data_IF_039316266192
#
_entry.id   IF_039316266192
#
_cell.length_a   1.000
_cell.length_b   1.000
_cell.length_c   1.000
_cell.angle_alpha   90.00
_cell.angle_beta   90.00
_cell.angle_gamma   90.00
#
_symmetry.space_group_name_H-M   'P 1'
#
loop_
_entity.id
_entity.type
_entity.pdbx_description
1 polymer ?
#
# COMPACT_ATOMS: atom_id res chain seq x y z
N UNK A 1 35.16 -11.01 14.50
CA UNK A 1 34.18 -10.69 13.84
C UNK A 1 33.29 -11.54 13.52
N UNK A 2 31.92 -11.66 14.25
CA UNK A 2 31.21 -12.11 14.21
C UNK A 2 30.82 -12.56 12.99
N UNK A 3 30.03 -13.14 11.85
CA UNK A 3 29.95 -13.41 10.73
C UNK A 3 28.26 -12.64 10.84
N UNK A 4 27.70 -12.91 11.70
CA UNK A 4 25.83 -12.25 11.34
C UNK A 4 25.87 -10.66 11.79
N UNK A 5 27.17 -9.81 12.18
CA UNK A 5 27.23 -9.22 12.65
C UNK A 5 28.43 -8.46 10.73
N UNK A 6 28.96 -8.63 10.17
CA UNK A 6 29.24 -8.68 8.98
C UNK A 6 28.39 -8.77 8.20
N UNK A 7 27.28 -9.82 8.22
CA UNK A 7 26.30 -9.58 7.26
C UNK A 7 25.33 -8.59 7.41
N UNK A 8 24.48 -8.40 8.84
CA UNK A 8 24.20 -7.28 8.66
C UNK A 8 25.05 -5.66 8.24
N UNK A 9 26.18 -5.34 8.60
CA UNK A 9 26.98 -4.37 7.99
C UNK A 9 26.19 -4.35 6.50
N UNK A 10 26.89 -5.14 6.05
CA UNK A 10 26.96 -5.77 4.43
C UNK A 10 25.18 -5.62 3.71
N UNK A 11 24.43 -5.57 4.59
CA UNK A 11 23.03 -5.33 4.00
C UNK A 11 22.64 -4.06 4.53
N UNK A 12 22.75 -3.35 5.66
CA UNK A 12 22.49 -2.08 5.83
C UNK A 12 23.02 -1.52 4.75
N UNK A 13 24.28 -1.37 3.86
CA UNK A 13 24.71 -0.96 3.07
C UNK A 13 24.24 -1.16 1.66
N UNK A 14 23.72 -2.31 1.71
CA UNK A 14 22.87 -2.63 0.02
C UNK A 14 21.30 -2.35 -0.05
N UNK A 15 20.71 -1.75 1.47
CA UNK A 15 19.28 -0.83 1.53
C UNK A 15 19.90 0.54 1.51
N UNK A 16 20.65 1.34 2.06
CA UNK A 16 21.20 2.17 1.63
C UNK A 16 21.43 2.84 0.18
N UNK A 17 22.39 1.77 -0.40
CA UNK A 17 22.77 2.21 -1.64
C UNK A 17 21.11 1.94 -2.19
N UNK A 18 20.72 1.10 -2.16
CA UNK A 18 18.68 1.14 -3.04
C UNK A 18 18.17 2.36 -2.93
N UNK A 19 17.61 2.85 -1.12
CA UNK A 19 17.53 4.30 -1.07
C UNK A 19 17.86 5.53 -1.94
N UNK A 20 19.29 5.30 -1.99
CA UNK A 20 19.79 6.84 -3.19
C UNK A 20 20.01 6.47 -3.90
N UNK A 21 18.79 5.54 -4.69
CA UNK A 21 18.87 5.90 -6.02
C UNK A 21 19.65 4.25 -7.21
N UNK A 22 20.33 3.34 -6.31
CA UNK A 22 20.87 2.61 -7.07
C UNK A 22 22.14 2.72 -7.51
N UNK A 23 22.63 1.83 -8.26
CA UNK A 23 23.59 1.80 -9.24
C UNK A 23 25.12 2.80 -8.56
N UNK A 24 25.32 2.20 -7.15
CA UNK A 24 26.18 2.61 -6.00
C UNK A 24 26.69 2.01 -5.38
N UNK A 25 27.94 1.47 -4.70
CA UNK A 25 28.33 0.92 -3.16
C UNK A 25 28.40 1.60 -2.06
N UNK A 26 28.24 1.14 -1.03
CA UNK A 26 28.00 1.97 0.33
C UNK A 26 29.29 1.40 0.78
N UNK A 27 30.02 1.74 1.71
CA UNK A 27 31.18 1.11 2.63
C UNK A 27 30.49 1.56 3.77
N UNK A 28 29.98 0.79 4.94
CA UNK A 28 29.42 0.76 5.75
C UNK A 28 30.17 1.66 6.98
N UNK A 29 30.11 2.75 7.99
CA UNK A 29 30.88 3.39 8.61
C UNK A 29 29.30 3.90 9.63
N UNK A 30 30.18 3.66 10.75
CA UNK A 30 28.75 3.59 11.89
C UNK A 30 28.53 5.15 12.37
N UNK A 31 29.92 6.04 12.09
CA UNK A 31 29.33 7.45 12.26
C UNK A 31 28.36 8.32 11.64
N UNK A 32 28.33 7.68 10.18
CA UNK A 32 27.55 8.26 9.45
C UNK A 32 26.13 7.27 9.19
N UNK A 33 26.40 6.10 9.27
CA UNK A 33 24.97 5.22 8.87
C UNK A 33 24.53 4.98 10.27
N UNK A 34 24.61 5.01 11.72
CA UNK A 34 24.38 5.20 13.19
C UNK A 34 24.65 3.45 13.42
N UNK A 35 24.37 3.12 14.57
CA UNK A 35 24.85 2.23 15.47
C UNK A 35 23.31 0.56 14.43
N UNK A 36 24.14 -0.22 14.43
CA UNK A 36 23.28 -1.85 14.26
C UNK A 36 21.72 -1.91 15.15
N UNK A 37 21.63 -1.55 16.39
CA UNK A 37 20.86 -1.37 17.05
C UNK A 37 19.29 -0.52 17.25
N UNK A 38 19.78 0.50 16.45
CA UNK A 38 18.86 1.50 16.17
C UNK A 38 17.68 1.20 15.11
N UNK A 39 17.80 0.37 14.60
CA UNK A 39 17.02 -0.28 13.13
C UNK A 39 16.15 -1.73 13.44
N UNK A 40 16.00 -1.63 14.76
CA UNK A 40 15.20 -3.04 14.85
C UNK A 40 13.52 -3.00 13.63
N UNK A 41 13.44 -1.75 13.88
CA UNK A 41 11.67 -1.83 12.71
C UNK A 41 12.08 -2.06 11.52
N UNK A 42 13.22 -1.84 10.92
CA UNK A 42 13.52 -2.15 9.57
C UNK A 42 14.10 -3.09 8.84
N UNK A 43 15.17 -3.91 9.95
CA UNK A 43 15.45 -4.73 9.82
C UNK A 43 14.93 -5.95 9.77
N UNK A 44 13.80 -6.29 10.70
CA UNK A 44 12.58 -7.54 10.01
C UNK A 44 12.26 -7.37 8.72
N UNK A 45 11.77 -6.42 8.09
CA UNK A 45 11.40 -5.84 6.57
C UNK A 45 12.46 -6.68 5.27
N UNK A 46 13.88 -7.05 5.87
CA UNK A 46 14.57 -7.33 5.31
C UNK A 46 15.19 -8.99 4.79
N UNK A 47 15.10 -9.21 6.56
CA UNK A 47 16.18 -10.59 6.69
C UNK A 47 15.22 -11.68 5.94
N UNK A 48 14.00 -11.59 6.01
CA UNK A 48 13.27 -12.81 5.74
C UNK A 48 11.95 -12.96 4.51
N UNK A 49 12.62 -13.12 3.39
CA UNK A 49 11.62 -13.38 1.95
C UNK A 49 10.80 -13.99 2.21
N UNK A 50 11.04 -15.20 2.99
CA UNK A 50 10.68 -16.65 3.41
C UNK A 50 9.53 -16.55 4.36
N UNK A 51 9.90 -15.67 5.79
CA UNK A 51 9.11 -14.98 6.91
C UNK A 51 8.11 -13.95 6.45
N UNK A 52 8.57 -13.07 5.48
CA UNK A 52 7.66 -12.07 5.14
C UNK A 52 6.21 -12.92 4.05
N UNK A 53 6.14 -14.00 3.17
CA UNK A 53 5.49 -14.57 2.39
C UNK A 53 4.74 -15.65 3.78
N UNK A 54 4.96 -16.51 4.63
CA UNK A 54 4.37 -16.57 5.66
C UNK A 54 3.35 -15.83 6.53
N UNK A 55 3.99 -14.93 6.90
CA UNK A 55 3.81 -13.29 7.65
C UNK A 55 2.58 -12.82 7.28
N UNK A 56 2.88 -12.86 5.87
CA UNK A 56 1.97 -11.81 4.82
C UNK A 56 0.51 -13.23 4.42
N UNK A 57 0.93 -14.59 4.97
CA UNK A 57 -0.09 -15.94 4.44
C UNK A 57 -0.86 -15.79 5.97
N UNK A 58 -0.26 -15.49 6.73
CA UNK A 58 -0.77 -15.71 8.46
C UNK A 58 -1.74 -14.28 8.21
N UNK A 59 -1.84 -12.78 7.74
CA UNK A 59 -2.35 -11.73 8.07
C UNK A 59 -3.40 -12.30 7.26
N UNK A 60 -3.26 -12.53 5.73
CA UNK A 60 -4.24 -12.82 4.91
C UNK A 60 -5.49 -13.59 5.64
N UNK A 61 -5.05 -14.57 6.05
CA UNK A 61 -5.39 -16.05 6.68
C UNK A 61 -6.66 -15.02 7.87
N UNK A 62 -6.03 -14.14 8.86
CA UNK A 62 -6.74 -14.04 9.81
C UNK A 62 -7.77 -12.96 9.58
N UNK A 63 -7.47 -12.06 8.49
CA UNK A 63 -8.58 -11.26 8.11
C UNK A 63 -9.51 -12.25 7.18
N UNK A 64 -9.45 -13.39 6.44
CA UNK A 64 -10.41 -13.89 5.72
C UNK A 64 -11.34 -14.95 6.76
N UNK A 65 -10.91 -15.17 8.15
CA UNK A 65 -11.52 -15.91 9.09
C UNK A 65 -12.28 -14.75 9.85
N UNK A 66 -12.04 -13.37 10.39
CA UNK A 66 -12.86 -12.42 10.43
C UNK A 66 -14.06 -11.93 9.57
N UNK A 67 -14.19 -12.17 8.53
CA UNK A 67 -14.51 -11.69 7.38
C UNK A 67 -15.67 -12.43 6.97
N UNK A 68 -15.28 -13.63 7.37
CA UNK A 68 -16.38 -14.95 7.46
C UNK A 68 -17.04 -15.35 8.51
N UNK A 69 -16.62 -15.02 9.26
CA UNK A 69 -17.16 -14.95 10.76
C UNK A 69 -18.07 -13.74 11.00
N UNK A 70 -17.77 -13.00 11.01
CA UNK A 70 -18.68 -11.61 10.79
C UNK A 70 -19.46 -11.36 9.61
N UNK A 71 -19.34 -10.76 8.97
CA UNK A 71 -19.01 -10.89 7.17
C UNK A 71 -18.89 -8.99 7.32
N UNK A 72 -19.86 -8.12 7.20
CA UNK A 72 -20.11 -6.90 6.84
C UNK A 72 -19.19 -6.08 8.04
N UNK A 73 -19.65 -6.59 9.65
CA UNK A 73 -19.40 -6.19 10.71
C UNK A 73 -18.14 -6.17 11.60
N UNK A 74 -17.49 -6.87 10.61
CA UNK A 74 -15.44 -7.17 10.69
C UNK A 74 -15.31 -6.18 10.00
N UNK A 75 -15.34 -5.36 8.99
CA UNK A 75 -14.74 -4.47 7.99
C UNK A 75 -14.17 -3.16 8.77
N UNK A 76 -14.79 -2.56 9.85
CA UNK A 76 -13.64 -1.83 10.02
C UNK A 76 -12.20 -2.02 11.03
N UNK A 77 -12.18 -3.45 11.44
CA UNK A 77 -11.51 -3.94 12.52
C UNK A 77 -10.49 -4.61 11.46
N UNK A 78 -10.99 -5.23 10.24
CA UNK A 78 -10.03 -5.43 9.20
C UNK A 78 -9.20 -4.51 8.57
N UNK A 79 -10.12 -3.46 7.99
CA UNK A 79 -9.42 -1.96 7.73
C UNK A 79 -8.40 -1.43 8.65
N UNK A 80 -9.07 -1.68 9.94
CA UNK A 80 -7.50 -0.71 10.87
C UNK A 80 -6.40 -1.67 10.88
N UNK A 81 -6.82 -3.11 10.80
CA UNK A 81 -5.61 -4.24 10.96
C UNK A 81 -4.44 -3.77 9.70
N UNK A 82 -5.48 -3.73 8.57
CA UNK A 82 -4.52 -3.40 7.38
C UNK A 82 -3.65 -2.17 7.62
N UNK A 83 -4.48 -0.87 7.94
CA UNK A 83 -3.74 0.73 8.37
C UNK A 83 -2.49 0.00 8.95
N UNK A 84 -2.59 -0.50 9.80
CA UNK A 84 -1.38 -0.71 11.21
C UNK A 84 -0.32 -1.57 10.49
N UNK A 85 -0.83 -2.60 9.69
CA UNK A 85 0.15 -3.73 9.87
C UNK A 85 0.84 -3.27 8.25
N UNK A 86 0.59 -2.52 7.12
CA UNK A 86 0.77 -2.68 6.16
C UNK A 86 1.40 -0.91 6.14
N UNK A 87 1.58 0.33 7.00
CA UNK A 87 1.89 1.28 6.61
C UNK A 87 1.32 2.36 5.86
N UNK A 88 -0.13 1.77 5.34
CA UNK A 88 -0.99 2.77 4.92
C UNK A 88 -2.05 3.95 5.81
N UNK A 89 -1.68 4.83 5.36
CA UNK A 89 -3.13 5.65 5.87
C UNK A 89 -4.19 5.80 6.00
N UNK A 90 -4.68 5.66 5.00
CA UNK A 90 -6.24 5.38 4.95
C UNK A 90 -7.16 4.37 3.52
N UNK A 91 -7.80 3.88 3.72
CA UNK A 91 -8.70 3.14 2.83
C UNK A 91 -9.84 4.03 2.57
N UNK A 92 -9.94 3.49 1.06
CA UNK A 92 -11.81 4.56 0.10
C UNK A 92 -12.30 3.12 -0.19
N UNK A 93 -13.15 2.84 -0.66
CA UNK A 93 -14.09 1.98 -1.29
C UNK A 93 -15.45 2.77 -2.01
N UNK A 94 -14.72 2.99 -3.27
CA UNK A 94 -16.31 3.49 -4.09
C UNK A 94 -17.15 2.39 -4.75
N UNK A 95 -18.40 2.34 -5.22
CA UNK A 95 -18.83 1.86 -5.92
C UNK A 95 -18.93 2.47 -7.70
N UNK A 96 -19.61 1.77 -8.55
CA UNK A 96 -19.60 2.17 -10.21
C UNK A 96 -20.34 3.51 -10.27
N UNK A 97 -21.00 4.25 -9.40
CA UNK A 97 -21.73 5.14 -9.19
C UNK A 97 -20.43 6.29 -9.14
N UNK A 98 -19.35 5.67 -8.46
CA UNK A 98 -18.55 6.77 -8.12
C UNK A 98 -18.67 7.39 -6.60
N UNK A 99 -19.75 6.97 -5.98
CA UNK A 99 -20.22 6.67 -4.71
C UNK A 99 -18.84 6.60 -3.53
N UNK A 100 -18.59 6.71 -2.29
CA UNK A 100 -17.94 6.88 -1.52
C UNK A 100 -18.89 5.48 -0.85
N UNK A 101 -18.85 4.42 -0.56
CA UNK A 101 -19.10 3.35 0.49
C UNK A 101 -18.50 2.93 2.02
N UNK A 102 -17.33 2.90 1.75
CA UNK A 102 -16.86 3.27 2.82
C UNK A 102 -15.39 4.21 2.91
N UNK A 103 -14.87 4.25 4.34
CA UNK A 103 -13.64 5.00 4.45
C UNK A 103 -13.03 4.85 5.85
N UNK A 104 -11.98 4.21 5.58
CA UNK A 104 -10.90 4.66 7.05
C UNK A 104 -9.64 4.99 7.14
N UNK A 105 -9.20 5.85 8.06
CA UNK A 105 -8.45 6.50 8.25
C UNK A 105 -8.66 8.19 8.50
N UNK A 106 -8.17 8.98 8.85
CA UNK A 106 -7.54 10.23 9.40
C UNK A 106 -7.31 11.53 7.91
N UNK A 107 -8.66 11.67 6.87
CA UNK A 107 -8.76 11.82 5.57
C UNK A 107 -8.59 13.47 6.30
N UNK A 108 -8.05 14.50 5.87
CA UNK A 108 -7.79 16.09 5.94
C UNK A 108 -9.43 16.48 4.62
N UNK A 109 -9.64 16.08 3.98
CA UNK A 109 -10.70 15.50 3.21
C UNK A 109 -10.63 14.94 1.89
N UNK A 110 -12.18 14.54 2.07
CA UNK A 110 -12.44 13.36 1.00
C UNK A 110 -11.94 13.86 -0.57
N UNK A 111 -11.29 12.86 -1.70
CA UNK A 111 -11.05 13.64 -2.67
C UNK A 111 -12.70 13.03 -3.36
N UNK A 112 -12.98 13.58 -4.54
CA UNK A 112 -14.55 13.69 -5.40
C UNK A 112 -13.54 13.14 -6.52
N UNK A 113 -14.43 11.49 -6.49
CA UNK A 113 -14.03 11.13 -7.64
C UNK A 113 -14.93 10.22 -8.65
N UNK A 114 -15.68 11.64 -8.57
CA UNK A 114 -17.38 11.40 -9.42
C UNK A 114 -17.03 11.36 -10.69
N UNK A 115 -15.92 12.51 -11.69
CA UNK A 115 -15.62 12.53 -12.42
C UNK A 115 -14.54 11.25 -13.00
N UNK A 116 -13.78 10.83 -12.11
CA UNK A 116 -12.52 9.97 -12.43
C UNK A 116 -12.35 8.55 -12.67
N UNK A 117 -13.61 8.20 -11.46
CA UNK A 117 -13.58 6.59 -12.33
C UNK A 117 -13.78 5.96 -13.33
N UNK A 118 -14.93 7.19 -13.95
CA UNK A 118 -15.33 6.39 -15.22
C UNK A 118 -14.18 7.09 -16.60
N UNK A 119 -13.37 8.15 -16.14
CA UNK A 119 -12.20 8.78 -17.06
C UNK A 119 -11.88 7.48 -17.80
N UNK A 120 -11.36 7.62 -18.94
CA UNK A 120 -10.53 7.10 -20.10
C UNK A 120 -9.19 6.58 -19.92
N UNK A 121 -8.93 7.81 -19.20
CA UNK A 121 -6.86 7.86 -18.84
C UNK A 121 -6.90 7.33 -17.74
N UNK A 122 -7.79 7.44 -16.53
CA UNK A 122 -7.35 7.01 -15.51
C UNK A 122 -7.76 5.75 -15.51
N UNK A 123 -8.51 4.75 -16.35
CA UNK A 123 -8.66 3.60 -16.41
C UNK A 123 -7.32 2.69 -17.11
N UNK A 124 -6.87 3.20 -18.23
CA UNK A 124 -6.05 3.07 -18.98
C UNK A 124 -4.99 2.55 -18.39
N UNK A 125 -4.33 2.99 -16.55
CA UNK A 125 -3.47 2.94 -15.79
C UNK A 125 -3.66 1.66 -15.09
N UNK A 126 -4.86 1.12 -15.19
CA UNK A 126 -4.67 -0.31 -14.56
C UNK A 126 -4.09 -1.63 -15.73
N UNK A 127 -3.34 -2.23 -14.67
CA UNK A 127 -2.69 -3.49 -15.35
C UNK A 127 -3.81 -4.60 -15.42
N UNK A 128 -3.06 -5.61 -16.25
CA UNK A 128 -4.33 -6.95 -16.60
C UNK A 128 -4.76 -7.21 -15.06
N UNK A 129 -3.78 -7.14 -13.73
CA UNK A 129 -5.14 -7.95 -12.65
C UNK A 129 -5.66 -6.38 -12.19
N UNK A 130 -5.88 -5.46 -13.02
CA UNK A 130 -7.47 -4.55 -12.54
C UNK A 130 -6.35 -4.08 -10.94
N UNK A 131 -5.52 -3.76 -11.33
CA UNK A 131 -4.13 -2.87 -10.07
C UNK A 131 -3.41 -1.79 -10.70
N UNK A 132 -3.43 -0.87 -9.62
CA UNK A 132 -2.72 0.54 -10.23
C UNK A 132 -1.69 0.81 -8.70
N UNK A 133 -0.60 1.38 -8.90
CA UNK A 133 -0.03 1.94 -8.10
C UNK A 133 0.93 3.04 -8.42
N UNK A 134 0.48 4.31 -7.23
CA UNK A 134 1.13 5.56 -8.04
C UNK A 134 2.26 6.14 -6.56
N UNK A 135 3.27 5.77 -6.63
CA UNK A 135 4.13 6.34 -5.64
C UNK A 135 4.89 7.42 -4.87
N UNK A 136 4.22 8.21 -6.05
CA UNK A 136 4.37 9.81 -5.87
C UNK A 136 2.76 10.60 -6.05
N UNK A 137 2.66 11.53 -5.75
CA UNK A 137 1.41 11.58 -6.32
C UNK A 137 1.32 12.97 -6.86
N UNK A 138 2.75 13.61 -6.84
CA UNK A 138 2.96 14.63 -8.01
C UNK A 138 2.95 14.27 -9.43
N UNK A 139 3.37 12.67 -9.90
CA UNK A 139 3.52 11.83 -11.29
C UNK A 139 2.40 11.93 -11.95
N UNK A 140 1.15 11.82 -11.12
CA UNK A 140 -0.28 12.07 -11.99
C UNK A 140 -0.74 13.28 -12.88
N UNK A 141 0.06 14.62 -12.38
CA UNK A 141 -0.35 15.51 -12.78
C UNK A 141 -0.05 16.26 -14.41
N UNK A 142 0.87 14.99 -14.76
CA UNK A 142 1.08 14.74 -16.12
C UNK A 142 -0.11 14.59 -17.26
N UNK A 143 -0.47 13.39 -16.48
CA UNK A 143 -1.46 12.54 -17.47
C UNK A 143 -2.93 12.58 -16.98
N UNK A 144 -3.46 13.21 -15.53
CA UNK A 144 -4.36 13.95 -14.64
C UNK A 144 -4.95 14.50 -14.21
N UNK A 145 -5.12 15.61 -14.17
CA UNK A 145 -4.70 16.75 -13.69
C UNK A 145 -5.43 16.90 -12.51
N UNK A 146 -7.04 16.69 -12.79
CA UNK A 146 -7.96 16.22 -12.21
C UNK A 146 -7.82 15.18 -10.47
N UNK A 147 -7.92 14.37 -11.35
CA UNK A 147 -7.16 13.53 -9.76
C UNK A 147 -5.78 13.84 -9.43
N UNK A 148 -5.02 14.74 -9.48
CA UNK A 148 -3.78 14.90 -9.10
C UNK A 148 -3.88 16.13 -8.05
N UNK A 149 -5.14 17.21 -8.18
CA UNK A 149 -5.91 17.97 -7.75
C UNK A 149 -6.76 17.57 -6.19
N UNK A 150 -7.48 16.65 -6.70
CA UNK A 150 -8.50 15.88 -5.71
C UNK A 150 -7.89 15.17 -4.64
N UNK A 151 -6.28 14.50 -5.34
CA UNK A 151 -5.52 13.52 -3.96
C UNK A 151 -4.45 14.92 -3.65
N UNK A 152 -4.23 15.94 -4.29
CA UNK A 152 -3.64 16.55 -3.33
C UNK A 152 -3.62 17.44 -2.46
N UNK A 153 -4.87 18.10 -2.35
CA UNK A 153 -5.77 18.87 -1.61
C UNK A 153 -6.43 18.23 -0.66
N UNK A 154 -6.84 16.54 -0.97
CA UNK A 154 -6.62 15.59 0.43
C UNK A 154 -5.65 15.23 0.91
N UNK A 155 -4.48 15.75 1.02
CA UNK A 155 -3.31 15.00 1.61
C UNK A 155 -2.34 13.90 0.93
N UNK A 156 -2.76 13.47 0.31
CA UNK A 156 -2.11 11.86 -0.34
C UNK A 156 -1.45 12.29 -1.29
N UNK A 157 -0.23 11.42 -0.55
CA UNK A 157 1.06 11.46 -1.19
C UNK A 157 1.27 10.16 -2.17
N UNK A 158 0.53 9.05 -1.93
CA UNK A 158 0.89 8.15 -2.76
C UNK A 158 -0.45 7.43 -2.36
N UNK A 159 -0.64 6.17 -3.53
CA UNK A 159 -1.91 5.23 -2.94
C UNK A 159 -1.54 3.99 -4.04
N UNK A 160 -1.75 2.74 -3.45
CA UNK A 160 -2.47 1.74 -4.63
C UNK A 160 -4.01 1.70 -4.66
N UNK A 161 -4.59 0.85 -5.97
CA UNK A 161 -5.92 1.05 -6.02
C UNK A 161 -6.37 -0.61 -6.73
N UNK A 162 -6.66 -0.93 -6.37
CA UNK A 162 -7.56 -1.94 -7.28
C UNK A 162 -9.44 -2.07 -7.11
N UNK A 163 -9.52 -2.21 -8.93
CA UNK A 163 -11.08 -2.78 -8.73
C UNK A 163 -11.16 -4.56 -8.85
N UNK A 164 -12.84 -4.59 -8.52
CA UNK A 164 -13.45 -5.86 -8.87
C UNK A 164 -14.91 -6.14 -9.36
N UNK A 165 -15.66 -6.38 -10.14
CA UNK A 165 -16.37 -6.74 -10.13
C UNK A 165 -17.02 -7.82 -9.24
N UNK A 166 -18.37 -7.82 -8.27
CA UNK A 166 -18.99 -8.73 -7.74
C UNK A 166 -20.64 -8.53 -7.35
N UNK A 167 -21.47 -9.27 -8.06
CA UNK A 167 -22.90 -9.67 -7.84
C UNK A 167 -23.29 -8.09 -9.11
N UNK A 168 -22.18 -8.54 -9.98
CA UNK A 168 -22.38 -7.54 -11.05
C UNK A 168 -22.62 -5.58 -11.14
N UNK A 169 -21.88 -5.42 -9.57
CA UNK A 169 -21.47 -4.07 -9.32
C UNK A 169 -19.77 -4.12 -9.34
N UNK A 170 -19.61 -2.71 -9.81
CA UNK A 170 -18.12 -2.64 -9.84
C UNK A 170 -17.71 -2.11 -8.11
N UNK A 171 -16.57 -2.52 -8.03
CA UNK A 171 -15.97 -1.85 -6.51
C UNK A 171 -14.61 -1.04 -6.80
N UNK A 172 -14.37 0.01 -6.70
CA UNK A 172 -13.07 0.65 -6.61
C UNK A 172 -12.06 0.68 -5.17
N UNK A 173 -11.15 0.51 -4.85
CA UNK A 173 -10.54 0.23 -3.48
C UNK A 173 -9.05 1.02 -3.95
N UNK A 174 -8.76 2.04 -3.00
CA UNK A 174 -7.48 2.85 -2.69
C UNK A 174 -7.26 2.94 -1.36
N UNK A 175 -5.66 2.45 -1.36
CA UNK A 175 -5.04 2.26 0.26
C UNK A 175 -3.85 3.16 -0.09
N UNK A 176 -4.34 4.74 0.61
CA UNK A 176 -3.85 5.73 0.68
C UNK A 176 -2.57 6.23 1.63
N UNK A 177 -1.07 7.08 1.03
CA UNK A 177 -0.71 6.98 1.97
C UNK A 177 -0.31 8.66 1.87
N UNK A 178 -0.36 9.37 3.03
CA UNK A 178 -0.48 10.67 3.71
C UNK A 178 0.46 11.45 3.88
N UNK A 179 1.97 11.17 4.15
CA UNK A 179 3.18 11.80 5.04
C UNK A 179 4.18 11.06 4.12
N UNK A 180 4.46 10.27 3.13
CA UNK A 180 5.41 9.91 2.76
C UNK A 180 5.30 9.57 1.16
N UNK A 181 6.04 9.33 0.29
CA UNK A 181 6.03 8.34 -1.19
C UNK A 181 6.48 6.85 -0.55
N UNK A 182 5.48 5.99 -1.01
CA UNK A 182 5.59 4.69 -0.82
C UNK A 182 6.12 3.74 -2.16
N UNK A 183 6.68 2.68 -1.86
CA UNK A 183 7.40 1.90 -3.44
C UNK A 183 6.41 0.68 -2.47
N UNK A 184 5.66 0.36 -3.51
CA UNK A 184 5.00 -0.17 -3.66
C UNK A 184 5.51 -1.81 -4.30
N UNK A 185 5.81 -2.70 -3.65
CA UNK A 185 6.39 -4.38 -4.38
C UNK A 185 4.77 -4.80 -4.85
N UNK A 186 6.00 -5.97 -5.55
CA UNK A 186 4.58 -6.76 -6.14
C UNK A 186 3.92 -7.54 -5.02
N UNK A 187 4.36 -8.07 -3.96
CA UNK A 187 3.70 -8.50 -3.09
C UNK A 187 2.85 -7.51 -2.17
N UNK A 188 3.02 -6.54 -2.22
CA UNK A 188 2.13 -5.55 -1.78
C UNK A 188 0.52 -5.32 -2.52
N UNK A 189 1.04 -5.33 -4.13
CA UNK A 189 0.14 -5.26 -5.27
C UNK A 189 -0.89 -6.57 -4.81
N UNK A 190 -0.38 -7.39 -4.72
CA UNK A 190 -0.72 -8.83 -4.59
C UNK A 190 -1.69 -8.86 -3.68
N UNK A 191 -0.84 -8.89 -2.52
CA UNK A 191 -2.22 -8.59 -0.89
C UNK A 191 -3.30 -7.54 -1.13
N UNK A 192 -3.21 -6.21 -1.83
CA UNK A 192 -4.14 -5.53 -1.66
C UNK A 192 -4.90 -6.03 -2.91
N UNK A 193 -4.96 -6.89 -3.86
CA UNK A 193 -5.91 -7.51 -4.55
C UNK A 193 -6.38 -8.98 -4.00
N UNK A 194 -6.29 -9.27 -3.22
CA UNK A 194 -6.60 -10.43 -2.58
C UNK A 194 -7.64 -9.98 -1.24
N UNK A 195 -7.04 -9.00 -0.72
CA UNK A 195 -7.86 -8.36 0.65
C UNK A 195 -9.15 -7.54 -0.15
N UNK A 196 -9.05 -6.87 -1.06
CA UNK A 196 -9.84 -6.19 -1.73
C UNK A 196 -11.42 -6.97 -2.26
N UNK A 197 -10.47 -8.41 -3.23
CA UNK A 197 -11.46 -9.15 -3.45
C UNK A 197 -12.50 -10.00 -2.64
N UNK A 198 -11.80 -10.11 -0.90
CA UNK A 198 -12.48 -10.59 0.19
C UNK A 198 -13.41 -9.96 0.79
N UNK A 199 -13.08 -8.18 0.96
CA UNK A 199 -13.80 -7.39 1.39
C UNK A 199 -14.94 -7.14 0.24
N UNK A 200 -14.77 -6.82 -0.90
CA UNK A 200 -16.02 -6.61 -2.04
C UNK A 200 -17.02 -7.55 -1.71
N UNK A 201 -16.91 -9.45 -1.76
CA UNK A 201 -17.25 -10.31 -1.30
C UNK A 201 -18.58 -10.08 -0.20
N UNK A 202 -18.67 -9.31 0.49
CA UNK A 202 -19.04 -9.17 2.26
C UNK A 202 -20.03 -7.78 2.06
N UNK A 203 -19.38 -6.86 1.02
CA UNK A 203 -20.08 -5.84 0.56
C UNK A 203 -21.78 -5.93 -0.06
#
# INVERSE_FOLDING_TARGET
>A
TDYEELFRKADKCLYLAKEKGRNRFIIYNESKHGSLENNSRHIHKILDLSDHSEYMSGVVSDIILELVSRGKDAIDDVANNILEQFEIDGLRIYNDNSELIYSCGEYKRMPDMTNILNDKAFLSRYNKNNSMSIGIVSSVEAWHKELYNELSDSNIMAFISAWFEFKYRRYYFFYDVFNHKSRWNDSDRNFVLIISKIIASVL
#
